data_IF_419718191282
#
_entry.id   IF_419718191282
#
_cell.length_a   1.000
_cell.length_b   1.000
_cell.length_c   1.000
_cell.angle_alpha   90.00
_cell.angle_beta   90.00
_cell.angle_gamma   90.00
#
_symmetry.space_group_name_H-M   'P 1'
#
loop_
_entity.id
_entity.type
_entity.pdbx_description
1 polymer ?
#
# COMPACT_ATOMS: atom_id res chain seq x y z
N UNK A 1 7.58 -8.76 -1.16
CA UNK A 1 6.48 -8.00 -1.06
C UNK A 1 7.11 -6.74 0.23
N UNK A 2 6.89 -5.37 -0.12
CA UNK A 2 7.33 -4.24 0.46
C UNK A 2 6.51 -3.06 -0.13
N UNK A 3 5.32 -2.73 1.02
CA UNK A 3 4.69 -1.71 1.38
C UNK A 3 5.15 -0.22 1.76
N UNK A 4 4.93 0.76 1.22
CA UNK A 4 5.32 2.21 1.99
C UNK A 4 3.88 2.98 1.59
N UNK A 5 3.12 3.49 3.04
CA UNK A 5 2.23 4.16 2.85
C UNK A 5 2.26 5.64 3.87
N UNK A 6 1.85 6.76 2.54
CA UNK A 6 1.77 8.20 3.42
C UNK A 6 0.15 8.46 3.72
N UNK A 7 0.16 8.03 5.19
CA UNK A 7 -1.89 8.16 5.72
C UNK A 7 -1.61 9.66 6.28
N UNK A 8 -2.73 9.95 6.35
CA UNK A 8 -2.98 11.37 7.28
C UNK A 8 -3.48 11.33 8.73
N UNK A 9 -2.93 11.76 9.41
CA UNK A 9 -2.92 11.61 10.56
C UNK A 9 -2.22 12.52 11.55
N UNK A 10 -2.91 13.08 12.93
CA UNK A 10 -2.92 13.97 13.82
C UNK A 10 -1.52 13.17 14.87
N UNK A 11 -1.88 11.97 15.34
CA UNK A 11 -0.86 11.61 16.09
C UNK A 11 -1.04 10.00 15.84
N UNK A 12 0.48 9.08 16.26
CA UNK A 12 0.31 7.77 16.50
C UNK A 12 -0.74 7.10 16.38
N UNK A 13 -1.62 7.19 17.15
CA UNK A 13 -2.86 6.09 17.51
C UNK A 13 -3.60 6.23 16.49
N UNK A 14 -4.09 7.73 15.88
CA UNK A 14 -4.51 7.42 14.77
C UNK A 14 -4.21 6.85 13.40
N UNK A 15 -2.70 7.51 13.29
CA UNK A 15 -1.89 6.71 12.14
C UNK A 15 -1.88 4.79 12.25
N UNK A 16 -2.31 4.36 13.34
CA UNK A 16 -2.23 2.88 14.24
C UNK A 16 -3.68 2.63 13.17
N UNK A 17 -4.91 3.55 13.69
CA UNK A 17 -6.09 2.85 13.63
C UNK A 17 -6.39 3.51 11.64
N UNK A 18 -5.70 3.97 11.03
CA UNK A 18 -5.82 4.54 9.43
C UNK A 18 -4.98 3.26 8.98
N UNK A 19 -3.93 2.85 9.42
CA UNK A 19 -2.93 1.12 9.09
C UNK A 19 -3.76 0.24 9.26
N UNK A 20 -4.73 -0.30 10.03
CA UNK A 20 -5.59 -1.16 10.26
C UNK A 20 -6.61 -1.77 9.05
N UNK A 21 -7.35 -0.45 9.16
CA UNK A 21 -7.97 -0.44 7.25
C UNK A 21 -7.34 -0.53 6.30
N UNK A 22 -5.72 -0.18 6.03
CA UNK A 22 -5.05 -0.70 4.93
C UNK A 22 -5.05 -2.00 5.10
N UNK A 23 -4.26 -2.94 6.06
CA UNK A 23 -4.47 -4.78 6.20
C UNK A 23 -5.47 -5.09 6.02
N UNK A 24 -6.67 -4.67 6.55
CA UNK A 24 -7.70 -5.45 6.54
C UNK A 24 -8.08 -5.33 4.52
N UNK A 25 -7.37 -4.71 4.10
CA UNK A 25 -7.57 -4.65 2.74
C UNK A 25 -6.54 -6.06 1.85
N UNK A 26 -5.51 -5.83 2.52
CA UNK A 26 -4.50 -6.68 2.60
C UNK A 26 -4.54 -8.26 2.68
N UNK A 27 -5.54 -8.40 3.28
CA UNK A 27 -5.73 -9.70 4.33
C UNK A 27 -6.10 -10.85 3.97
N UNK A 28 -6.61 -10.49 2.71
CA UNK A 28 -7.09 -12.09 1.35
C UNK A 28 -5.43 -12.65 0.85
N UNK A 29 -4.16 -11.92 0.58
CA UNK A 29 -3.43 -12.21 0.34
C UNK A 29 -2.22 -12.26 1.28
N UNK A 30 -2.48 -12.15 2.87
CA UNK A 30 -1.55 -11.71 3.83
C UNK A 30 -1.17 -12.85 4.25
N UNK A 31 0.02 -13.51 4.81
CA UNK A 31 0.64 -14.56 5.72
C UNK A 31 1.18 -13.97 6.98
N UNK A 32 1.65 -12.88 6.21
CA UNK A 32 2.46 -12.32 7.93
C UNK A 32 3.21 -10.88 7.22
N UNK A 33 2.48 -9.56 8.44
CA UNK A 33 2.86 -8.52 7.98
C UNK A 33 4.11 -8.20 9.25
N UNK A 34 5.07 -7.38 8.67
CA UNK A 34 5.60 -6.49 9.89
C UNK A 34 6.13 -4.96 9.79
N UNK A 35 5.52 -4.27 11.16
CA UNK A 35 5.62 -3.01 10.71
C UNK A 35 7.31 -2.62 10.83
N UNK A 36 7.73 -2.32 9.74
CA UNK A 36 9.01 -1.89 10.02
C UNK A 36 9.27 0.12 10.23
N UNK A 37 8.76 0.73 9.98
CA UNK A 37 8.72 2.09 10.57
C UNK A 37 6.66 2.70 10.35
N UNK A 38 6.88 3.26 11.48
CA UNK A 38 5.37 4.39 11.33
C UNK A 38 6.12 5.42 12.17
N UNK A 39 6.26 6.85 11.64
CA UNK A 39 6.38 7.91 12.34
C UNK A 39 5.41 9.08 11.34
N UNK A 40 6.11 10.26 11.86
CA UNK A 40 6.00 11.76 11.41
C UNK A 40 6.22 11.68 9.85
N UNK A 41 5.73 12.19 9.22
CA UNK A 41 6.15 12.20 7.74
C UNK A 41 6.89 14.05 7.86
N UNK A 42 7.84 13.81 7.23
CA UNK A 42 8.83 15.36 7.67
C UNK A 42 8.46 16.41 7.16
N UNK A 43 7.83 16.31 5.88
CA UNK A 43 7.40 17.43 4.93
C UNK A 43 6.08 18.02 5.32
N UNK A 44 5.09 17.29 5.69
CA UNK A 44 3.33 17.56 6.22
C UNK A 44 3.28 17.20 7.78
N UNK A 45 3.03 17.91 8.80
CA UNK A 45 2.75 18.11 10.10
C UNK A 45 1.20 16.95 9.93
N UNK A 46 0.53 16.66 9.11
CA UNK A 46 -0.77 15.90 9.41
C UNK A 46 -0.47 14.51 8.47
N UNK A 47 0.49 14.11 7.99
CA UNK A 47 0.94 13.11 7.81
C UNK A 47 1.84 11.82 8.54
N UNK A 48 1.80 10.97 8.34
CA UNK A 48 2.65 9.37 8.77
C UNK A 48 3.02 8.82 7.64
N UNK A 49 4.43 8.35 7.77
CA UNK A 49 5.00 7.73 6.55
C UNK A 49 5.29 6.19 7.45
N UNK A 50 4.37 5.32 6.79
CA UNK A 50 4.40 3.63 7.23
C UNK A 50 5.20 3.12 6.07
N UNK A 51 5.85 1.86 6.78
CA UNK A 51 6.40 1.00 5.89
C UNK A 51 6.51 -0.50 6.87
N UNK A 52 6.19 -1.39 5.19
CA UNK A 52 5.47 -2.62 6.16
C UNK A 52 6.60 -4.04 4.76
N UNK A 53 6.70 -4.74 5.69
CA UNK A 53 7.36 -6.16 5.11
C UNK A 53 6.10 -7.17 5.06
N UNK A 54 5.61 -7.62 4.19
CA UNK A 54 4.64 -8.36 3.71
C UNK A 54 4.96 -9.37 3.46
N UNK A 55 4.69 -10.48 4.04
CA UNK A 55 5.09 -12.29 3.62
C UNK A 55 3.39 -12.58 2.92
N UNK A 56 3.24 -12.63 1.90
CA UNK A 56 2.39 -13.01 0.76
C UNK A 56 2.23 -14.37 0.31
N UNK A 57 1.24 -15.23 0.21
CA UNK A 57 0.81 -16.60 -0.30
C UNK A 57 1.64 -16.80 -1.64
N UNK A 58 2.20 -17.87 -1.71
CA UNK A 58 3.03 -18.04 -2.40
C UNK A 58 2.23 -18.55 -4.03
N UNK A 59 1.08 -18.34 -4.37
CA UNK A 59 0.29 -18.56 -5.14
C UNK A 59 -0.53 -17.57 -5.41
N UNK A 60 -0.15 -16.21 -5.10
CA UNK A 60 -0.99 -14.86 -5.50
C UNK A 60 -1.09 -14.62 -7.07
N UNK A 61 -2.24 -14.94 -7.43
CA UNK A 61 -2.73 -14.60 -8.89
C UNK A 61 -2.91 -13.15 -9.35
N UNK A 62 -2.45 -13.17 -10.74
CA UNK A 62 -2.84 -11.59 -10.99
C UNK A 62 -4.20 -11.12 -10.58
N UNK A 63 -5.43 -11.96 -10.73
CA UNK A 63 -6.89 -11.69 -10.54
C UNK A 63 -6.95 -11.33 -8.90
N UNK A 64 -6.42 -12.03 -8.39
CA UNK A 64 -6.57 -11.61 -6.86
C UNK A 64 -5.60 -10.18 -6.19
N UNK A 65 -4.66 -9.99 -7.15
CA UNK A 65 -3.60 -9.05 -7.18
C UNK A 65 -4.30 -7.36 -7.58
N UNK A 66 -5.07 -7.97 -8.94
CA UNK A 66 -6.19 -7.17 -9.66
C UNK A 66 -6.97 -6.48 -8.68
N UNK A 67 -7.64 -7.59 -7.84
CA UNK A 67 -8.95 -7.10 -7.07
C UNK A 67 -8.69 -6.65 -5.85
N UNK A 68 -7.19 -6.74 -5.55
CA UNK A 68 -6.60 -5.87 -3.87
C UNK A 68 -5.86 -4.55 -4.96
N UNK A 69 -5.99 -4.47 -5.96
CA UNK A 69 -4.97 -2.86 -6.25
C UNK A 69 -6.58 -2.25 -6.48
N UNK A 70 -7.67 -2.89 -6.76
CA UNK A 70 -9.24 -1.92 -7.43
C UNK A 70 -9.32 -1.36 -5.63
N UNK A 71 -9.40 -2.70 -4.73
CA UNK A 71 -10.05 -1.99 -3.43
C UNK A 71 -9.59 -1.12 -2.83
N UNK A 72 -8.13 -0.83 -3.06
CA UNK A 72 -7.28 0.34 -2.89
C UNK A 72 -7.68 1.61 -3.39
N UNK A 73 -7.48 1.45 -4.36
CA UNK A 73 -7.30 2.75 -5.82
C UNK A 73 -7.87 2.59 -6.49
N UNK A 74 -8.39 3.31 -7.34
CA UNK A 74 -8.64 3.70 -8.73
C UNK A 74 -7.93 3.62 -10.04
N UNK A 75 -6.66 4.08 -9.56
CA UNK A 75 -5.44 4.31 -10.75
C UNK A 75 -4.35 3.83 -9.92
N UNK A 76 -3.22 3.33 -10.81
CA UNK A 76 -1.93 3.06 -10.46
C UNK A 76 -1.41 3.24 -11.08
N UNK A 77 0.28 3.92 -10.89
CA UNK A 77 1.01 3.87 -12.05
C UNK A 77 1.85 2.92 -11.83
N UNK A 78 2.93 2.22 -13.20
CA UNK A 78 3.51 1.15 -13.15
C UNK A 78 4.53 1.52 -13.40
N UNK A 79 5.98 0.86 -12.20
CA UNK A 79 6.98 1.36 -12.90
C UNK A 79 8.16 -0.09 -12.71
N UNK A 80 9.66 -0.33 -13.64
CA UNK A 80 10.10 -1.18 -13.72
C UNK A 80 10.07 -2.12 -14.95
N UNK A 81 10.82 -2.84 -15.53
CA UNK A 81 11.12 -3.33 -16.43
C UNK A 81 12.02 -4.87 -16.22
N UNK A 82 11.06 -5.55 -16.00
CA UNK A 82 9.74 -5.86 -14.98
C UNK A 82 9.44 -4.88 -14.48
N UNK A 83 7.92 -5.05 -14.74
CA UNK A 83 7.22 -4.26 -13.38
C UNK A 83 7.38 -4.79 -11.95
N UNK A 84 7.50 -3.95 -11.22
CA UNK A 84 8.42 -4.23 -9.86
C UNK A 84 8.03 -3.37 -8.60
N UNK A 85 7.08 -1.95 -9.38
CA UNK A 85 6.84 -1.00 -8.52
C UNK A 85 5.59 -0.58 -8.86
N UNK A 86 4.69 -0.68 -7.78
CA UNK A 86 2.87 -0.37 -8.04
C UNK A 86 3.13 1.21 -7.41
N UNK A 87 2.19 2.32 -7.93
CA UNK A 87 2.03 3.49 -7.46
C UNK A 87 0.65 4.24 -7.13
N UNK A 88 -0.22 4.45 -6.38
CA UNK A 88 -1.22 4.73 -6.40
C UNK A 88 -1.03 6.35 -5.08
N UNK A 89 -1.79 7.22 -5.58
CA UNK A 89 -1.52 8.99 -4.82
C UNK A 89 -2.99 9.29 -5.16
N UNK A 90 -3.51 9.95 -4.32
CA UNK A 90 -4.93 10.75 -4.59
C UNK A 90 -4.56 12.32 -5.47
N UNK A 91 -3.18 12.97 -5.58
CA UNK A 91 -2.82 14.15 -6.58
C UNK A 91 -2.84 13.48 -8.27
N UNK A 92 -2.63 12.31 -8.23
CA UNK A 92 -2.50 12.01 -9.92
C UNK A 92 -3.88 12.06 -10.57
N UNK A 93 -3.47 12.46 -11.81
CA UNK A 93 -4.22 13.01 -12.71
C UNK A 93 -5.48 11.56 -13.10
N UNK A 94 -6.57 11.58 -12.73
CA UNK A 94 -7.60 10.85 -12.93
C UNK A 94 -7.81 9.60 -12.34
N UNK A 95 -7.02 9.78 -10.63
CA UNK A 95 -7.62 9.24 -9.58
C UNK A 95 -8.87 10.16 -8.89
N UNK A 96 -9.92 9.17 -9.13
CA UNK A 96 -11.09 9.61 -8.62
C UNK A 96 -11.19 8.90 -7.25
N UNK A 97 -10.89 7.83 -6.66
CA UNK A 97 -10.65 6.97 -5.63
C UNK A 97 -9.30 6.26 -5.27
N UNK A 98 -9.33 6.99 -4.30
CA UNK A 98 -8.43 5.95 -3.33
C UNK A 98 -9.01 5.71 -1.60
N UNK A 99 -8.38 4.64 -0.81
CA UNK A 99 -8.67 4.31 -0.04
C UNK A 99 -8.64 5.46 0.81
N UNK A 100 -9.81 5.83 2.02
CA UNK A 100 -9.32 7.09 3.14
C UNK A 100 -8.57 7.37 3.46
N UNK A 101 -8.05 7.73 4.03
CA UNK A 101 -6.71 8.78 4.88
C UNK A 101 -5.72 8.45 4.23
N UNK A 102 -5.61 7.50 2.95
CA UNK A 102 -4.31 7.23 2.06
C UNK A 102 -3.89 8.39 1.26
N UNK A 103 -2.73 8.77 1.36
CA UNK A 103 -2.43 9.80 0.31
C UNK A 103 -1.90 9.55 -0.56
N UNK A 104 -0.67 8.54 -0.65
CA UNK A 104 -0.40 7.90 -1.39
C UNK A 104 0.38 6.36 -1.27
N UNK A 105 0.28 5.26 -1.73
CA UNK A 105 0.80 4.17 -1.30
C UNK A 105 1.64 2.90 -2.60
N UNK A 106 3.06 2.73 -2.17
CA UNK A 106 3.59 1.94 -3.31
C UNK A 106 3.94 0.77 -2.91
N UNK A 107 3.26 -0.19 -3.72
CA UNK A 107 4.00 -1.69 -3.62
C UNK A 107 5.01 -1.76 -4.72
N UNK A 108 5.97 -2.53 -3.74
CA UNK A 108 7.16 -3.13 -4.25
C UNK A 108 7.16 -4.37 -4.68
N UNK A 109 7.14 -4.90 -5.59
CA UNK A 109 7.20 -6.48 -5.92
C UNK A 109 8.43 -7.15 -5.78
N UNK A 110 8.64 -8.52 -5.33
CA UNK A 110 9.60 -9.27 -5.60
C UNK A 110 9.67 -10.33 -6.86
N UNK A 111 10.61 -10.41 -7.35
CA UNK A 111 10.87 -11.29 -8.33
C UNK A 111 9.80 -12.54 -8.00
N UNK A 112 9.53 -13.10 -6.98
CA UNK A 112 8.87 -14.48 -6.88
C UNK A 112 6.95 -14.01 -6.00
N UNK A 113 6.47 -12.93 -6.30
CA UNK A 113 5.51 -12.66 -5.35
C UNK A 113 4.28 -12.81 -6.63
N UNK A 114 4.77 -13.16 -7.75
CA UNK A 114 3.28 -12.83 -8.70
C UNK A 114 4.16 -14.24 -9.60
N UNK A 115 2.53 -15.26 -9.87
CA UNK A 115 3.00 -15.91 -10.76
C UNK A 115 1.86 -15.63 -11.73
N UNK A 116 2.38 -15.96 -13.16
CA UNK A 116 1.92 -16.26 -14.29
C UNK A 116 0.44 -16.49 -14.65
#
# INVERSE_FOLDING_TARGET
MFVRLYITAQNEPEAKGNLIIVLEKLKSILIKTNVEKLEPYWKFNDMYVVELSLEVKKDLTLSELKYLLESISDRWEYYGEPINELLASKTVEGCNYILKNVEMINIYLDKYDIKD
#
